data_IF_079259728146
#
_entry.id   IF_079259728146
#
_cell.length_a   1.000
_cell.length_b   1.000
_cell.length_c   1.000
_cell.angle_alpha   90.00
_cell.angle_beta   90.00
_cell.angle_gamma   90.00
#
_symmetry.space_group_name_H-M   'P 1'
#
loop_
_entity.id
_entity.type
_entity.pdbx_description
1 polymer ?
#
# COMPACT_ATOMS: atom_id res chain seq x y z
N UNK A 1 -12.27 4.15 -8.68
CA UNK A 1 -12.44 5.08 -7.68
C UNK A 1 -10.83 5.32 -7.41
N UNK A 2 -10.74 6.76 -8.04
CA UNK A 2 -9.47 7.35 -7.35
C UNK A 2 -9.77 8.27 -5.88
N UNK A 3 -8.33 8.83 -5.66
CA UNK A 3 -8.77 9.66 -4.58
C UNK A 3 -8.65 8.93 -3.03
N UNK A 4 -8.68 7.49 -3.00
CA UNK A 4 -8.67 6.98 -1.62
C UNK A 4 -7.61 7.56 -0.61
N UNK A 5 -6.54 7.76 -1.18
CA UNK A 5 -5.80 8.56 -0.20
C UNK A 5 -6.45 10.00 0.66
N UNK A 6 -7.00 10.74 -0.39
CA UNK A 6 -7.16 12.23 0.33
C UNK A 6 -8.62 11.64 1.47
N UNK A 7 -9.29 10.78 0.76
CA UNK A 7 -10.34 10.39 1.58
C UNK A 7 -10.05 10.03 2.87
N UNK A 8 -9.20 9.27 2.86
CA UNK A 8 -8.62 8.85 3.99
C UNK A 8 -7.83 9.24 4.97
N UNK A 9 -6.99 10.30 4.70
CA UNK A 9 -7.06 11.87 5.67
C UNK A 9 -8.27 12.45 6.74
N UNK A 10 -9.04 12.69 5.48
CA UNK A 10 -10.52 13.40 6.13
C UNK A 10 -10.60 12.36 6.84
N UNK A 11 -10.71 11.23 6.84
CA UNK A 11 -10.81 10.26 8.08
C UNK A 11 -9.94 10.22 8.96
N UNK A 12 -9.09 10.22 9.22
CA UNK A 12 -8.69 10.46 10.33
C UNK A 12 -8.03 11.44 10.53
N UNK A 13 -8.29 12.97 10.33
CA UNK A 13 -8.63 14.13 10.67
C UNK A 13 -9.64 14.33 11.47
N UNK A 14 -10.98 13.62 11.05
CA UNK A 14 -12.19 13.87 11.34
C UNK A 14 -12.47 12.67 12.59
N UNK A 15 -12.90 13.48 13.84
CA UNK A 15 -13.30 12.86 15.23
C UNK A 15 -14.43 12.00 15.40
N UNK A 16 -15.40 12.24 14.06
CA UNK A 16 -16.52 12.01 13.70
C UNK A 16 -16.62 10.61 13.02
N UNK A 17 -15.50 10.25 11.99
CA UNK A 17 -15.62 9.64 11.06
C UNK A 17 -14.86 8.15 11.77
N UNK A 18 -14.85 7.07 11.38
CA UNK A 18 -14.23 6.01 11.60
C UNK A 18 -14.01 5.09 10.41
N UNK A 19 -14.18 5.30 9.23
CA UNK A 19 -13.42 4.78 8.28
C UNK A 19 -14.82 4.68 7.25
N UNK A 20 -14.71 3.66 6.21
CA UNK A 20 -15.56 3.59 4.86
C UNK A 20 -15.28 2.05 4.32
N UNK A 21 -16.09 1.34 3.56
CA UNK A 21 -15.83 0.25 2.96
C UNK A 21 -16.08 0.34 1.42
N UNK A 22 -15.07 -0.26 1.10
CA UNK A 22 -14.51 -0.59 -0.68
C UNK A 22 -15.73 -1.50 -1.27
N UNK A 23 -16.45 -1.10 -2.15
CA UNK A 23 -17.09 -2.05 -2.97
C UNK A 23 -16.57 -1.94 -3.99
N UNK A 24 -15.93 -3.32 -4.53
CA UNK A 24 -15.63 -4.63 -3.67
C UNK A 24 -14.16 -5.13 -3.38
N UNK A 25 -14.21 -6.02 -3.05
CA UNK A 25 -12.69 -6.66 -2.56
C UNK A 25 -12.40 -7.62 -3.77
N UNK A 26 -13.11 -8.52 -4.35
CA UNK A 26 -13.14 -9.13 -5.65
C UNK A 26 -14.17 -9.34 -6.34
N UNK A 27 -13.79 -9.39 -7.53
CA UNK A 27 -14.66 -9.55 -8.42
C UNK A 27 -15.26 -10.88 -8.54
N UNK A 28 -16.70 -10.41 -8.81
CA UNK A 28 -18.09 -11.47 -8.39
C UNK A 28 -17.79 -12.39 -9.87
N UNK A 29 -16.71 -12.98 -10.05
CA UNK A 29 -17.01 -13.93 -11.60
C UNK A 29 -16.71 -14.99 -11.36
N UNK A 30 -17.29 -16.00 -12.42
CA UNK A 30 -17.07 -17.49 -12.49
C UNK A 30 -16.15 -18.05 -13.64
N UNK A 31 -15.38 -18.76 -13.06
CA UNK A 31 -14.84 -19.58 -14.64
C UNK A 31 -15.19 -20.48 -15.26
N UNK A 32 -15.73 -20.39 -16.36
CA UNK A 32 -16.55 -21.28 -17.17
C UNK A 32 -15.53 -21.68 -18.51
N UNK A 33 -16.24 -22.71 -19.71
CA UNK A 33 -15.41 -22.91 -20.20
C UNK A 33 -16.54 -23.07 -21.66
N UNK A 34 -16.07 -22.53 -23.07
CA UNK A 34 -17.13 -22.76 -23.80
C UNK A 34 -17.03 -24.21 -24.71
N UNK A 35 -17.87 -24.67 -25.19
CA UNK A 35 -18.00 -25.99 -26.24
C UNK A 35 -16.41 -26.48 -27.00
N UNK A 36 -15.58 -25.16 -27.48
CA UNK A 36 -14.49 -25.76 -27.61
C UNK A 36 -13.22 -25.29 -26.93
N UNK A 37 -13.56 -25.48 -25.35
CA UNK A 37 -12.59 -25.23 -24.45
C UNK A 37 -11.88 -24.12 -24.20
N UNK A 38 -12.25 -23.01 -24.48
CA UNK A 38 -11.63 -21.81 -24.43
C UNK A 38 -12.18 -21.12 -22.73
N UNK A 39 -11.33 -20.70 -21.96
CA UNK A 39 -11.83 -20.35 -20.77
C UNK A 39 -12.23 -18.85 -20.58
N UNK A 40 -13.31 -18.65 -19.81
CA UNK A 40 -13.61 -17.18 -19.65
C UNK A 40 -14.82 -17.06 -18.58
N UNK A 41 -14.44 -15.73 -17.79
CA UNK A 41 -14.90 -15.53 -16.99
C UNK A 41 -16.51 -14.64 -17.19
N UNK A 42 -17.24 -15.11 -16.48
CA UNK A 42 -18.80 -14.38 -16.62
C UNK A 42 -19.49 -13.84 -15.19
N UNK A 43 -20.64 -13.14 -14.76
CA UNK A 43 -20.59 -11.83 -13.87
C UNK A 43 -22.46 -11.77 -14.19
N UNK A 44 -22.74 -11.36 -12.92
CA UNK A 44 -24.33 -10.73 -12.73
C UNK A 44 -25.68 -11.80 -13.09
N UNK A 45 -25.03 -13.57 -12.62
CA UNK A 45 -25.88 -14.51 -12.35
C UNK A 45 -26.44 -15.03 -14.06
N UNK A 46 -25.82 -13.94 -14.90
CA UNK A 46 -26.19 -14.42 -16.68
C UNK A 46 -25.60 -15.76 -17.01
N UNK A 47 -24.46 -15.80 -16.59
CA UNK A 47 -23.48 -17.60 -16.19
C UNK A 47 -23.52 -17.83 -18.14
N UNK A 48 -23.82 -16.89 -18.97
CA UNK A 48 -23.48 -17.53 -20.12
C UNK A 48 -24.63 -17.33 -21.41
N UNK A 49 -26.06 -16.62 -20.18
CA UNK A 49 -27.24 -16.67 -21.41
C UNK A 49 -26.95 -15.96 -22.46
N UNK A 50 -27.15 -15.61 -23.39
CA UNK A 50 -27.72 -14.84 -24.87
C UNK A 50 -28.42 -13.37 -24.16
N UNK A 51 -29.67 -13.82 -23.46
CA UNK A 51 -30.45 -12.90 -23.08
C UNK A 51 -29.74 -11.76 -22.29
N UNK A 52 -28.49 -11.34 -21.83
CA UNK A 52 -28.31 -10.15 -21.16
C UNK A 52 -27.54 -9.62 -22.66
N UNK A 53 -26.85 -10.21 -23.85
CA UNK A 53 -27.09 -9.07 -24.88
C UNK A 53 -28.88 -8.63 -25.18
N UNK A 54 -29.83 -9.25 -25.49
CA UNK A 54 -30.99 -8.78 -25.92
C UNK A 54 -31.47 -8.17 -24.48
N UNK A 55 -30.88 -7.92 -22.85
CA UNK A 55 -31.32 -7.22 -21.93
C UNK A 55 -30.85 -5.81 -22.07
N UNK A 56 -31.25 -4.34 -22.66
CA UNK A 56 -30.77 -3.34 -22.64
C UNK A 56 -30.54 -2.87 -21.56
N UNK A 57 -31.46 -2.77 -20.43
CA UNK A 57 -31.47 -2.56 -19.04
C UNK A 57 -31.20 -3.05 -18.06
N UNK A 58 -29.92 -3.85 -18.22
CA UNK A 58 -28.89 -4.52 -17.17
C UNK A 58 -28.02 -3.70 -17.22
N UNK A 59 -27.69 -3.54 -15.67
CA UNK A 59 -26.53 -2.97 -15.70
C UNK A 59 -25.53 -3.63 -16.03
N UNK A 60 -24.64 -3.28 -17.07
CA UNK A 60 -23.53 -4.19 -18.06
C UNK A 60 -22.12 -4.54 -16.73
N UNK A 61 -22.34 -3.44 -15.89
CA UNK A 61 -20.72 -3.04 -14.86
C UNK A 61 -20.88 -3.56 -13.44
N UNK A 62 -21.45 -4.31 -12.88
CA UNK A 62 -21.91 -4.68 -11.69
C UNK A 62 -21.12 -5.86 -11.62
N UNK A 63 -19.95 -6.22 -10.85
CA UNK A 63 -19.38 -7.42 -10.56
C UNK A 63 -17.76 -7.92 -10.94
N UNK A 64 -17.45 -6.62 -11.47
CA UNK A 64 -16.10 -6.17 -12.02
C UNK A 64 -15.57 -5.07 -11.21
N UNK A 65 -15.99 -4.58 -9.97
CA UNK A 65 -15.32 -3.42 -9.16
C UNK A 65 -14.58 -3.95 -8.60
N UNK A 66 -13.94 -5.46 -8.06
CA UNK A 66 -13.20 -5.89 -7.03
C UNK A 66 -11.78 -5.11 -7.49
N UNK A 67 -10.85 -5.07 -6.12
CA UNK A 67 -9.45 -5.04 -6.00
C UNK A 67 -8.49 -5.67 -6.50
N UNK A 68 -9.31 -6.79 -6.60
CA UNK A 68 -8.71 -8.52 -6.80
C UNK A 68 -9.59 -9.08 -8.08
N UNK A 69 -9.40 -8.90 -9.27
CA UNK A 69 -9.99 -9.94 -10.18
C UNK A 69 -10.22 -11.31 -10.08
N UNK A 70 -11.61 -11.78 -10.90
CA UNK A 70 -12.13 -13.13 -10.12
C UNK A 70 -11.17 -14.55 -10.07
N UNK A 71 -10.10 -13.89 -10.74
CA UNK A 71 -8.99 -15.26 -10.70
C UNK A 71 -7.67 -15.04 -9.51
N UNK A 72 -7.95 -14.08 -8.39
CA UNK A 72 -7.22 -13.52 -7.43
C UNK A 72 -6.11 -12.63 -7.57
N UNK A 73 -5.98 -12.32 -9.13
CA UNK A 73 -4.62 -11.55 -8.93
C UNK A 73 -5.03 -9.73 -9.03
N UNK A 74 -3.86 -9.25 -7.97
CA UNK A 74 -4.44 -8.04 -7.45
C UNK A 74 -4.29 -7.26 -8.69
N UNK A 75 -5.16 -5.91 -8.99
CA UNK A 75 -5.34 -4.91 -9.30
C UNK A 75 -4.24 -4.01 -9.11
N UNK A 76 -4.03 -2.68 -9.96
CA UNK A 76 -3.26 -1.96 -9.83
C UNK A 76 -3.94 -1.13 -8.31
N UNK A 77 -5.01 -0.72 -8.31
CA UNK A 77 -5.91 -0.18 -7.09
C UNK A 77 -5.51 -0.89 -5.83
N UNK A 78 -5.17 -2.28 -5.92
CA UNK A 78 -5.24 -2.72 -4.70
C UNK A 78 -3.83 -2.36 -3.92
N UNK A 79 -3.07 -2.36 -4.23
CA UNK A 79 -1.30 -1.64 -4.40
C UNK A 79 -1.88 0.27 -3.60
N UNK A 80 -2.52 0.98 -4.29
CA UNK A 80 -2.63 2.09 -3.53
C UNK A 80 -3.15 1.56 -2.13
N UNK A 81 -4.38 0.39 -2.04
CA UNK A 81 -5.39 0.34 -0.93
C UNK A 81 -4.54 0.34 -0.15
N UNK A 82 -3.52 -0.85 -0.17
CA UNK A 82 -2.21 -1.69 0.46
C UNK A 82 -1.66 -0.16 1.63
N UNK A 83 -1.15 0.61 0.83
CA UNK A 83 -0.36 1.86 0.74
C UNK A 83 -1.43 2.72 1.88
N UNK A 84 -2.74 2.93 1.70
CA UNK A 84 -3.38 3.86 2.42
C UNK A 84 -3.70 3.20 3.18
N UNK A 85 -4.30 2.16 3.62
CA UNK A 85 -4.22 1.28 5.18
C UNK A 85 -3.06 0.71 5.47
N UNK A 86 -1.93 1.10 5.53
CA UNK A 86 -1.33 0.73 6.52
C UNK A 86 -1.15 1.71 7.58
N UNK A 87 -1.21 0.76 8.70
CA UNK A 87 -0.98 1.56 10.31
C UNK A 87 0.12 2.17 10.82
N UNK A 88 1.27 2.12 10.02
CA UNK A 88 2.32 2.86 10.31
C UNK A 88 2.56 4.58 9.34
N UNK A 89 2.77 5.32 9.83
CA UNK A 89 3.16 6.25 9.17
C UNK A 89 4.30 6.87 9.60
N UNK A 90 5.16 7.01 8.40
CA UNK A 90 6.31 7.58 8.57
C UNK A 90 6.47 8.72 7.71
N UNK A 91 6.84 10.16 8.21
CA UNK A 91 7.04 11.42 7.29
C UNK A 91 8.21 11.83 7.60
N UNK A 92 8.79 13.19 7.00
CA UNK A 92 9.68 13.27 6.61
C UNK A 92 9.58 14.47 7.91
N UNK A 93 10.63 14.93 8.69
CA UNK A 93 11.40 16.14 9.85
C UNK A 93 12.58 16.79 9.20
N UNK A 94 13.39 16.06 8.95
CA UNK A 94 14.62 16.57 8.90
C UNK A 94 15.83 15.46 8.02
N UNK A 95 15.85 15.38 7.24
CA UNK A 95 15.96 14.15 6.17
C UNK A 95 17.54 14.23 6.02
N UNK A 96 18.21 15.39 6.41
CA UNK A 96 19.58 15.90 6.06
C UNK A 96 20.49 15.52 7.46
N UNK A 97 19.50 15.83 8.45
CA UNK A 97 19.91 14.91 9.69
C UNK A 97 19.49 13.49 10.05
N UNK A 98 19.21 12.82 9.23
CA UNK A 98 18.33 11.40 9.29
C UNK A 98 17.22 11.27 10.47
N UNK A 99 16.44 12.46 10.59
CA UNK A 99 15.10 12.71 11.15
C UNK A 99 13.66 12.31 10.75
N UNK A 100 13.21 11.45 10.94
CA UNK A 100 11.83 10.84 10.31
C UNK A 100 10.97 11.10 12.16
N UNK A 101 9.74 11.40 11.64
CA UNK A 101 8.22 10.74 12.96
C UNK A 101 8.21 9.52 12.13
N UNK A 102 7.69 8.50 13.17
CA UNK A 102 6.87 7.51 12.87
C UNK A 102 5.41 7.17 13.63
N UNK A 103 3.97 7.09 13.42
CA UNK A 103 3.39 7.32 14.12
C UNK A 103 2.49 5.70 13.93
N UNK A 104 2.13 5.13 15.10
CA UNK A 104 1.53 4.11 15.39
C UNK A 104 0.12 4.64 15.34
N UNK A 105 -0.78 3.97 14.29
CA UNK A 105 -2.16 3.96 14.23
C UNK A 105 -3.00 2.68 14.76
N UNK A 106 -2.37 1.86 15.41
CA UNK A 106 -3.05 0.47 15.35
C UNK A 106 -3.45 1.26 16.92
N UNK A 107 -4.99 -0.06 17.29
CA UNK A 107 -5.53 -0.08 18.54
C UNK A 107 -4.83 -0.86 19.56
N UNK A 108 -4.26 -1.84 19.46
CA UNK A 108 -3.54 -2.53 20.69
C UNK A 108 -2.63 -3.37 20.27
N UNK A 109 -1.35 -2.81 18.93
CA UNK A 109 -0.12 -3.29 18.81
C UNK A 109 1.10 -2.30 18.80
N UNK A 110 1.99 -2.75 19.78
CA UNK A 110 3.15 -1.70 20.20
C UNK A 110 4.13 -2.11 18.90
N UNK A 111 4.50 -1.29 18.54
CA UNK A 111 5.68 -1.14 17.26
C UNK A 111 6.92 -1.95 17.38
N UNK A 112 7.25 -2.63 18.77
CA UNK A 112 8.33 -3.44 19.05
C UNK A 112 7.97 -4.76 18.29
N UNK A 113 6.58 -5.07 18.07
CA UNK A 113 6.41 -6.77 16.74
C UNK A 113 6.55 -6.13 15.65
N UNK A 114 7.47 -5.50 14.78
CA UNK A 114 7.97 -5.19 14.16
C UNK A 114 9.42 -4.81 13.84
N UNK A 115 10.01 -5.76 12.82
CA UNK A 115 11.08 -5.45 11.74
C UNK A 115 11.65 -3.74 11.17
N UNK A 116 12.09 -2.57 11.68
CA UNK A 116 12.20 -1.81 10.86
C UNK A 116 13.62 -1.76 10.15
N UNK A 117 13.38 -1.50 8.96
CA UNK A 117 14.39 -1.07 7.70
C UNK A 117 14.05 0.36 7.10
N UNK A 118 15.68 0.65 6.35
CA UNK A 118 15.77 1.79 5.81
C UNK A 118 16.49 1.48 4.71
N UNK A 119 16.38 2.04 3.22
CA UNK A 119 17.46 1.71 1.99
C UNK A 119 17.55 2.73 1.44
N UNK A 120 18.69 3.65 1.78
CA UNK A 120 18.68 4.48 0.39
C UNK A 120 18.97 4.06 -1.19
N UNK A 121 18.19 4.78 -1.96
CA UNK A 121 18.61 4.50 -3.26
C UNK A 121 18.69 5.96 -3.89
N UNK A 122 19.82 5.82 -5.19
CA UNK A 122 20.53 6.88 -5.83
C UNK A 122 20.10 6.92 -7.42
N UNK A 123 18.83 7.38 -8.06
CA UNK A 123 18.37 7.31 -9.73
C UNK A 123 17.77 5.73 -9.80
N UNK A 124 16.88 5.46 -8.66
CA UNK A 124 15.91 4.03 -8.53
C UNK A 124 17.36 3.45 -8.59
N UNK A 125 18.42 2.86 -7.97
CA UNK A 125 19.35 1.61 -7.28
C UNK A 125 19.48 1.51 -6.34
N UNK A 126 19.10 0.46 -5.40
CA UNK A 126 19.57 0.77 -4.10
C UNK A 126 21.20 1.29 -4.04
N UNK A 127 21.78 2.08 -2.97
CA UNK A 127 23.30 2.26 -2.62
C UNK A 127 23.47 1.84 -1.15
N UNK A 128 22.70 2.16 0.05
CA UNK A 128 22.90 1.42 1.35
C UNK A 128 21.85 1.00 1.69
N UNK A 129 21.78 0.32 2.82
CA UNK A 129 20.67 -0.06 3.68
C UNK A 129 20.93 -0.12 5.39
N UNK A 130 19.45 -0.09 6.05
CA UNK A 130 20.11 -0.80 7.19
C UNK A 130 19.06 -0.87 8.13
N UNK A 131 18.88 -1.31 9.48
CA UNK A 131 17.98 -1.35 10.55
C UNK A 131 17.74 -0.31 11.28
N UNK A 132 16.93 -0.22 12.03
CA UNK A 132 16.65 0.56 13.19
C UNK A 132 15.14 -0.03 14.27
N UNK A 133 15.04 0.83 15.34
CA UNK A 133 14.27 -0.03 16.38
C UNK A 133 13.38 1.13 16.58
N UNK A 134 12.18 0.68 16.99
CA UNK A 134 10.67 1.47 17.43
C UNK A 134 9.98 0.88 18.12
N UNK A 135 10.05 1.35 19.39
CA UNK A 135 9.13 1.02 20.33
C UNK A 135 7.96 1.96 20.70
N UNK A 136 6.84 1.87 20.84
CA UNK A 136 5.81 2.99 20.36
C UNK A 136 4.04 2.50 20.88
N UNK A 137 4.15 2.78 21.11
CA UNK A 137 2.38 2.16 22.07
C UNK A 137 1.34 2.90 20.84
N UNK A 138 0.28 2.10 20.83
CA UNK A 138 -0.85 2.36 19.87
C UNK A 138 -1.03 3.80 20.49
N UNK A 139 -1.24 4.58 18.73
CA UNK A 139 -1.74 5.96 18.63
C UNK A 139 -0.75 6.79 19.24
N UNK A 140 -0.17 6.40 19.43
CA UNK A 140 1.74 7.47 19.62
C UNK A 140 2.09 7.96 18.17
N UNK A 141 3.12 8.95 18.87
CA UNK A 141 4.16 9.23 17.51
C UNK A 141 5.58 9.60 18.15
N UNK A 142 6.60 9.59 17.62
CA UNK A 142 7.75 9.51 18.35
C UNK A 142 8.92 9.76 17.21
N UNK A 143 9.72 11.47 17.23
CA UNK A 143 10.79 11.23 16.25
C UNK A 143 11.96 10.36 16.14
N UNK A 144 12.50 9.40 14.73
CA UNK A 144 13.39 8.82 15.47
C UNK A 144 14.22 9.42 14.54
N UNK A 145 16.16 9.33 14.89
CA UNK A 145 17.10 9.41 13.80
C UNK A 145 17.41 8.17 13.38
N UNK A 146 17.54 8.47 12.03
CA UNK A 146 18.41 6.75 11.54
C UNK A 146 20.18 7.93 10.91
N UNK A 147 20.62 6.36 11.29
CA UNK A 147 22.62 6.68 10.93
C UNK A 147 22.31 6.34 9.20
N UNK A 148 22.09 7.34 9.03
CA UNK A 148 22.57 7.67 7.72
C UNK A 148 23.76 7.49 7.28
N UNK A 149 24.53 7.19 6.27
CA UNK A 149 25.57 7.84 5.67
C UNK A 149 25.58 9.44 5.25
N UNK A 150 26.72 10.09 4.93
CA UNK A 150 26.44 11.46 4.16
C UNK A 150 26.01 11.10 2.79
N UNK A 151 24.97 11.90 2.35
CA UNK A 151 24.08 11.78 0.96
C UNK A 151 24.73 13.17 0.14
N UNK A 152 25.77 13.18 -0.87
CA UNK A 152 26.23 13.95 -1.41
C UNK A 152 25.31 15.10 -1.85
N UNK A 153 25.21 16.37 -1.79
CA UNK A 153 24.83 17.04 -3.45
C UNK A 153 25.27 16.85 -4.49
N UNK A 154 25.16 16.01 -5.54
CA UNK A 154 25.77 15.31 -6.36
C UNK A 154 24.77 15.44 -7.78
N UNK A 155 23.92 16.24 -7.42
CA UNK A 155 22.74 16.56 -8.72
C UNK A 155 21.65 15.06 -8.75
N UNK A 156 22.41 14.12 -8.34
CA UNK A 156 21.49 12.67 -8.37
C UNK A 156 20.06 12.88 -7.46
N UNK A 157 19.40 12.08 -8.36
CA UNK A 157 18.47 11.75 -6.80
C UNK A 157 18.14 10.99 -6.16
N UNK A 158 18.25 11.41 -4.88
CA UNK A 158 18.35 10.68 -3.67
C UNK A 158 16.97 9.70 -3.13
N UNK A 159 16.71 8.83 -2.36
CA UNK A 159 15.15 8.59 -1.80
C UNK A 159 15.62 7.85 -0.75
N UNK A 160 15.14 7.85 0.58
CA UNK A 160 15.13 6.86 1.70
C UNK A 160 13.93 6.18 1.70
N UNK A 161 13.91 5.01 1.35
CA UNK A 161 12.76 4.08 1.40
C UNK A 161 12.80 3.59 2.62
N UNK A 162 11.63 3.78 3.52
CA UNK A 162 11.27 3.18 4.90
C UNK A 162 10.12 1.75 4.84
N UNK A 163 10.88 0.59 5.58
CA UNK A 163 9.90 -0.38 5.70
C UNK A 163 9.83 -0.62 7.06
N UNK A 164 8.75 -1.66 7.59
CA UNK A 164 8.11 -2.39 8.77
C UNK A 164 7.84 -3.57 8.05
N UNK A 165 7.96 -4.60 8.63
CA UNK A 165 7.63 -5.92 8.28
C UNK A 165 7.56 -6.39 9.86
N UNK A 166 6.35 -7.49 9.56
CA UNK A 166 6.30 -8.59 10.81
C UNK A 166 7.78 -9.50 11.56
N UNK A 167 7.83 -9.33 12.47
CA UNK A 167 8.80 -9.93 13.48
C UNK A 167 8.35 -11.30 13.34
N UNK A 168 7.10 -12.22 13.27
CA UNK A 168 6.69 -13.18 14.17
C UNK A 168 5.76 -13.41 12.88
N UNK A 169 5.19 -15.10 12.34
CA UNK A 169 4.73 -15.69 11.37
C UNK A 169 3.04 -15.68 12.84
N UNK A 170 2.12 -14.78 12.35
CA UNK A 170 0.88 -15.48 12.23
C UNK A 170 0.20 -16.77 11.97
N UNK A 171 -1.16 -16.67 11.90
CA UNK A 171 -2.13 -18.02 11.01
C UNK A 171 -1.99 -17.40 9.61
N UNK A 172 -2.58 -16.14 9.56
CA UNK A 172 -2.67 -15.65 7.87
C UNK A 172 -1.49 -15.09 7.52
N UNK A 173 -0.57 -14.48 8.08
CA UNK A 173 0.82 -13.63 7.93
C UNK A 173 1.81 -14.26 8.24
N UNK A 174 2.93 -14.61 7.36
CA UNK A 174 4.35 -15.14 7.45
C UNK A 174 5.32 -13.90 7.84
N UNK A 175 6.23 -14.41 9.14
CA UNK A 175 6.87 -13.26 9.28
C UNK A 175 8.09 -12.72 8.38
N UNK A 176 8.49 -11.62 8.31
CA UNK A 176 8.96 -10.97 6.86
C UNK A 176 7.83 -9.97 5.99
N UNK A 177 6.44 -10.48 6.36
CA UNK A 177 5.79 -10.05 5.41
C UNK A 177 5.96 -8.41 5.69
N UNK A 178 5.63 -7.52 4.75
CA UNK A 178 5.55 -6.05 4.66
C UNK A 178 4.26 -5.02 5.19
N UNK A 179 4.77 -4.79 6.10
CA UNK A 179 2.85 -4.37 6.35
C UNK A 179 2.72 -2.97 6.45
N UNK A 180 4.13 -1.82 5.79
CA UNK A 180 4.23 -0.70 5.64
C UNK A 180 5.16 -0.12 5.41
N UNK A 181 5.15 0.91 4.42
CA UNK A 181 6.45 1.29 3.60
C UNK A 181 6.32 2.95 3.28
N UNK A 182 7.29 3.22 3.11
CA UNK A 182 7.16 4.91 2.87
C UNK A 182 8.62 5.72 1.78
N UNK A 183 8.56 6.32 0.65
CA UNK A 183 9.58 6.69 0.05
C UNK A 183 9.91 8.28 0.04
N UNK A 184 10.95 8.62 1.01
CA UNK A 184 10.88 9.95 1.37
C UNK A 184 11.88 10.53 0.30
N UNK A 185 11.80 11.85 -0.41
CA UNK A 185 12.58 12.18 -1.69
C UNK A 185 14.00 13.21 -0.25
N UNK A 186 15.11 12.81 -0.63
CA UNK A 186 16.21 13.49 -0.25
C UNK A 186 17.20 14.49 -0.71
N UNK A 187 17.27 15.53 -0.58
CA UNK A 187 17.42 16.61 -1.68
C UNK A 187 16.61 17.21 -2.56
N UNK A 188 17.59 18.34 -3.32
CA UNK A 188 16.75 18.38 -4.42
C UNK A 188 17.55 18.35 -5.97
N UNK A 189 17.90 17.02 -5.83
CA UNK A 189 18.33 16.32 -7.66
C UNK A 189 16.99 15.52 -8.19
N UNK A 190 17.43 16.11 -9.35
CA UNK A 190 16.43 15.54 -10.93
C UNK A 190 17.17 14.49 -11.31
N UNK A 191 17.05 13.11 -11.84
CA UNK A 191 17.63 12.46 -12.40
C UNK A 191 17.50 13.09 -14.05
N UNK A 192 16.14 13.41 -14.48
CA UNK A 192 16.03 14.13 -16.10
C UNK A 192 16.52 15.72 -15.95
N UNK A 193 17.23 16.54 -14.81
CA UNK A 193 17.50 18.05 -15.41
C UNK A 193 18.90 17.77 -15.68
N UNK A 194 19.75 16.71 -16.23
CA UNK A 194 20.80 16.15 -16.48
C UNK A 194 21.02 16.64 -18.01
#
# INVERSE_FOLDING_TARGET
>A
NGNIKDLWEVIYDSPNMQGGFIWDFMDQGFKMQTEDGRTYWTYNGKMGSRRWLEDKKTELNTGTDGLISANGVPKPQAYEVKKVYQYIHFKAEDLSDGKISVRNLYDFTDLSAYDFRWQLVKNGVPADSGRFEVRLKPHASKEVKLSLPEIPEDGNEHYLNLYAYTREATELIPAGFEVAREQLKIGTGDFFAV
#
